data_IF_740671515522
#
_entry.id   IF_740671515522
#
_cell.length_a   1.000
_cell.length_b   1.000
_cell.length_c   1.000
_cell.angle_alpha   90.00
_cell.angle_beta   90.00
_cell.angle_gamma   90.00
#
_symmetry.space_group_name_H-M   'P 1'
#
loop_
_entity.id
_entity.type
_entity.pdbx_description
1 polymer ?
#
# COMPACT_ATOMS: atom_id res chain seq x y z
N UNK A 1 -23.56 -27.57 -17.52
CA UNK A 1 -23.70 -25.91 -17.27
C UNK A 1 -24.26 -25.60 -19.44
N UNK A 2 -25.28 -25.06 -19.20
CA UNK A 2 -25.79 -25.01 -20.21
C UNK A 2 -25.42 -23.97 -21.39
N UNK A 3 -25.10 -24.17 -22.74
CA UNK A 3 -24.92 -23.30 -23.69
C UNK A 3 -25.27 -21.53 -23.33
N UNK A 4 -26.12 -21.14 -22.81
CA UNK A 4 -26.54 -19.82 -22.42
C UNK A 4 -25.90 -19.21 -21.12
N UNK A 5 -25.50 -20.37 -19.97
CA UNK A 5 -25.49 -20.37 -18.88
C UNK A 5 -23.52 -20.01 -18.85
N UNK A 6 -22.72 -20.60 -20.01
CA UNK A 6 -21.86 -20.71 -20.53
C UNK A 6 -21.03 -18.76 -21.15
N UNK A 7 -22.29 -18.53 -22.08
CA UNK A 7 -22.49 -17.22 -22.32
C UNK A 7 -22.12 -16.32 -21.33
N UNK A 8 -23.20 -16.17 -20.47
CA UNK A 8 -22.89 -15.34 -19.39
C UNK A 8 -21.90 -15.48 -18.52
N UNK A 9 -21.44 -16.70 -18.40
CA UNK A 9 -20.36 -16.73 -17.55
C UNK A 9 -19.07 -15.81 -18.18
N UNK A 10 -18.48 -16.19 -19.59
CA UNK A 10 -17.80 -15.57 -20.26
C UNK A 10 -17.80 -14.01 -20.14
N UNK A 11 -18.93 -13.30 -20.73
CA UNK A 11 -19.10 -12.73 -20.98
C UNK A 11 -18.75 -11.47 -19.25
N UNK A 12 -19.33 -12.06 -18.67
CA UNK A 12 -19.14 -11.29 -17.02
C UNK A 12 -17.26 -11.50 -16.68
N UNK A 13 -16.91 -12.46 -17.19
CA UNK A 13 -15.08 -12.45 -16.99
C UNK A 13 -14.61 -12.01 -17.66
N UNK A 14 -14.79 -11.50 -19.44
CA UNK A 14 -13.99 -10.40 -20.07
C UNK A 14 -14.63 -9.20 -19.90
N UNK A 15 -16.07 -8.59 -18.97
CA UNK A 15 -16.09 -7.34 -18.72
C UNK A 15 -14.49 -7.26 -17.07
N UNK A 16 -14.66 -8.14 -15.99
CA UNK A 16 -14.20 -8.14 -15.13
C UNK A 16 -12.52 -8.10 -15.80
N UNK A 17 -12.07 -8.70 -16.76
CA UNK A 17 -10.52 -8.38 -17.15
C UNK A 17 -10.24 -7.05 -17.77
N UNK A 18 -11.40 -6.34 -18.40
CA UNK A 18 -11.20 -5.41 -19.09
C UNK A 18 -11.25 -4.12 -18.11
N UNK A 19 -12.01 -4.48 -16.89
CA UNK A 19 -12.01 -3.41 -15.77
C UNK A 19 -10.65 -3.96 -14.96
N UNK A 20 -9.99 -4.47 -15.39
CA UNK A 20 -8.20 -4.63 -14.65
C UNK A 20 -8.63 -5.90 -13.47
N UNK A 21 -9.45 -6.82 -13.26
CA UNK A 21 -9.15 -7.83 -12.95
C UNK A 21 -8.56 -8.93 -12.90
N UNK A 22 -7.91 -10.07 -12.55
CA UNK A 22 -7.02 -11.11 -12.56
C UNK A 22 -7.18 -11.82 -11.14
N UNK A 23 -7.25 -13.16 -11.54
CA UNK A 23 -6.60 -14.54 -10.93
C UNK A 23 -5.61 -14.83 -10.27
N UNK A 24 -4.84 -14.36 -8.72
CA UNK A 24 -3.51 -15.24 -8.85
C UNK A 24 -3.69 -16.04 -7.13
N UNK A 25 -4.07 -16.86 -7.70
CA UNK A 25 -4.65 -17.90 -6.76
C UNK A 25 -4.08 -18.14 -5.24
N UNK A 26 -4.92 -17.89 -4.14
CA UNK A 26 -5.99 -17.89 -4.16
C UNK A 26 -7.18 -16.47 -4.49
N UNK A 27 -6.07 -15.42 -4.65
CA UNK A 27 -6.53 -13.80 -4.75
C UNK A 27 -7.46 -13.89 -5.98
N UNK A 28 -8.54 -13.29 -6.05
CA UNK A 28 -8.70 -12.25 -7.18
C UNK A 28 -8.16 -10.51 -6.63
N UNK A 29 -7.90 -10.41 -7.67
CA UNK A 29 -7.13 -9.21 -7.74
C UNK A 29 -7.72 -8.11 -8.53
N UNK A 30 -7.40 -6.85 -8.50
CA UNK A 30 -7.66 -5.47 -8.98
C UNK A 30 -6.53 -4.78 -9.49
N UNK A 31 -6.28 -4.56 -10.54
CA UNK A 31 -5.33 -3.61 -10.53
C UNK A 31 -5.37 -2.36 -12.07
N UNK A 32 -5.91 -1.50 -11.20
CA UNK A 32 -6.43 -0.15 -12.15
C UNK A 32 -5.74 -0.33 -13.30
N UNK A 33 -6.29 -0.35 -14.66
CA UNK A 33 -6.07 -0.30 -15.90
C UNK A 33 -5.56 1.37 -16.47
N UNK A 34 -6.02 2.19 -15.40
CA UNK A 34 -6.07 3.62 -16.11
C UNK A 34 -5.16 4.03 -15.09
N UNK A 35 -5.57 4.05 -14.01
CA UNK A 35 -4.67 4.78 -12.53
C UNK A 35 -3.08 4.16 -11.92
N UNK A 36 -3.25 2.81 -12.47
CA UNK A 36 -1.79 2.12 -11.33
C UNK A 36 -0.72 3.57 -11.88
N UNK A 37 -0.78 2.94 -13.30
CA UNK A 37 0.51 3.92 -13.60
C UNK A 37 0.52 5.29 -12.95
N UNK A 38 -0.21 6.34 -12.82
CA UNK A 38 -0.14 7.82 -12.63
C UNK A 38 -0.16 7.55 -10.71
N UNK A 39 -1.07 6.49 -10.06
CA UNK A 39 -1.07 6.23 -8.51
C UNK A 39 0.56 6.27 -8.13
N UNK A 40 1.19 5.51 -9.46
CA UNK A 40 2.35 5.19 -8.34
C UNK A 40 3.54 6.05 -8.81
N UNK A 41 3.53 7.07 -9.52
CA UNK A 41 4.22 7.89 -10.12
C UNK A 41 3.96 9.17 -8.84
N UNK A 42 2.85 9.25 -8.68
CA UNK A 42 2.62 10.05 -7.44
C UNK A 42 3.10 9.77 -6.28
N UNK A 43 2.72 8.70 -5.78
CA UNK A 43 3.38 7.84 -4.53
C UNK A 43 4.84 8.21 -4.48
N UNK A 44 5.51 7.93 -5.42
CA UNK A 44 7.47 8.21 -5.27
C UNK A 44 7.43 9.55 -5.45
N UNK A 45 6.81 10.69 -6.44
CA UNK A 45 7.55 12.08 -6.27
C UNK A 45 6.69 12.45 -4.56
N UNK A 46 5.66 11.61 -4.14
CA UNK A 46 5.61 11.93 -2.58
C UNK A 46 6.84 11.22 -1.85
N UNK A 47 7.37 10.33 -2.06
CA UNK A 47 8.34 9.63 -0.99
C UNK A 47 9.07 10.49 -1.43
N UNK A 48 9.76 10.96 -2.72
CA UNK A 48 10.97 11.59 -3.08
C UNK A 48 10.98 13.00 -2.04
N UNK A 49 9.50 13.77 -1.84
CA UNK A 49 9.32 15.13 -1.13
C UNK A 49 9.73 14.87 0.35
N UNK A 50 9.62 14.06 0.58
CA UNK A 50 9.37 13.60 2.06
C UNK A 50 10.63 13.27 2.48
N UNK A 51 11.74 12.42 1.77
CA UNK A 51 13.20 11.97 1.71
C UNK A 51 13.56 13.32 1.47
N UNK A 52 13.39 14.08 0.61
CA UNK A 52 13.97 15.39 1.09
C UNK A 52 13.73 16.24 1.83
N UNK A 53 12.60 15.99 2.72
CA UNK A 53 12.19 16.95 3.78
C UNK A 53 12.97 16.48 4.65
N UNK A 54 13.07 15.01 5.22
CA UNK A 54 14.15 14.33 6.17
C UNK A 54 15.56 14.81 5.82
N UNK A 55 15.99 15.18 4.55
CA UNK A 55 17.19 14.78 4.66
C UNK A 55 18.00 16.57 4.79
N UNK A 56 16.95 17.48 4.66
CA UNK A 56 16.78 19.03 4.75
C UNK A 56 16.65 18.79 6.40
N UNK A 57 15.98 18.22 7.31
CA UNK A 57 15.60 18.35 8.82
C UNK A 57 16.74 17.60 9.57
N UNK A 58 17.28 16.57 9.18
CA UNK A 58 17.86 15.25 10.40
C UNK A 58 19.43 15.88 10.29
N UNK A 59 19.98 16.72 9.72
CA UNK A 59 21.65 17.45 9.31
C UNK A 59 22.61 15.77 9.13
N UNK A 60 21.92 14.63 8.55
CA UNK A 60 22.72 13.72 8.62
C UNK A 60 22.55 13.52 7.06
N UNK A 61 23.93 13.10 6.50
CA UNK A 61 24.40 12.86 5.75
C UNK A 61 24.15 11.87 5.04
N UNK A 62 24.17 10.58 5.89
CA UNK A 62 24.03 9.32 5.67
C UNK A 62 22.20 8.70 6.18
N UNK A 63 21.64 7.70 5.56
CA UNK A 63 20.48 6.86 6.27
C UNK A 63 20.56 5.97 6.79
N UNK A 64 21.71 5.58 7.50
CA UNK A 64 21.89 5.03 8.37
C UNK A 64 22.02 5.38 9.45
N UNK A 65 22.03 6.81 9.59
CA UNK A 65 22.61 7.83 10.73
C UNK A 65 21.00 7.48 11.33
N UNK A 66 21.10 7.20 12.90
CA UNK A 66 20.29 7.39 13.97
C UNK A 66 19.22 8.72 13.92
N UNK A 67 20.05 9.64 13.51
CA UNK A 67 19.52 11.04 13.40
C UNK A 67 18.26 11.25 12.19
N UNK A 68 18.96 10.41 11.09
CA UNK A 68 17.88 10.36 9.99
C UNK A 68 16.30 9.52 9.95
N UNK A 69 16.58 8.61 10.86
CA UNK A 69 15.77 7.52 11.25
C UNK A 69 14.80 7.91 12.24
N UNK A 70 15.21 8.87 13.10
CA UNK A 70 14.10 9.40 13.83
C UNK A 70 14.00 10.66 13.42
N UNK A 71 14.43 11.54 12.20
CA UNK A 71 13.82 12.38 11.98
C UNK A 71 12.79 11.95 10.99
N UNK A 72 12.54 11.02 10.14
CA UNK A 72 11.51 10.19 9.20
C UNK A 72 10.67 10.22 10.04
N UNK A 73 11.06 9.13 10.97
CA UNK A 73 10.01 8.67 12.06
C UNK A 73 9.12 10.08 12.66
N UNK A 74 9.60 11.06 13.05
CA UNK A 74 8.70 12.26 13.71
C UNK A 74 8.43 12.77 12.46
N UNK A 75 8.65 12.95 10.72
CA UNK A 75 8.11 13.34 9.94
C UNK A 75 6.68 12.61 9.61
N UNK A 76 7.02 11.07 9.91
CA UNK A 76 6.09 10.22 9.31
C UNK A 76 4.97 10.37 10.40
N UNK A 77 4.96 10.71 11.53
CA UNK A 77 4.30 10.81 12.78
C UNK A 77 3.67 12.01 12.59
N UNK A 78 3.89 13.53 12.57
CA UNK A 78 3.35 14.59 12.22
C UNK A 78 2.50 14.71 10.80
N UNK A 79 2.65 13.80 9.73
CA UNK A 79 1.92 14.01 9.10
C UNK A 79 0.77 12.52 8.72
N UNK A 80 0.66 11.44 9.73
CA UNK A 80 -0.25 11.08 9.78
C UNK A 80 -1.42 11.15 11.03
N UNK A 81 -0.49 11.60 12.29
CA UNK A 81 -1.34 11.42 13.48
C UNK A 81 -2.51 12.52 12.94
N UNK A 82 -1.98 13.36 11.67
CA UNK A 82 -3.47 14.50 11.94
C UNK A 82 -4.52 13.60 11.48
N UNK A 83 -4.70 12.50 10.60
CA UNK A 83 -5.75 11.95 10.17
C UNK A 83 -6.09 10.76 10.60
N UNK A 84 -5.83 11.07 12.11
CA UNK A 84 -6.33 9.70 13.61
C UNK A 84 -5.31 8.45 13.06
N UNK A 85 -4.20 8.57 12.55
CA UNK A 85 -3.84 7.06 12.24
C UNK A 85 -2.23 7.32 13.39
N UNK A 86 -2.29 6.29 13.71
CA UNK A 86 -1.16 6.08 14.86
C UNK A 86 0.05 4.98 14.32
N UNK A 87 0.97 5.71 14.48
CA UNK A 87 2.51 5.05 14.00
C UNK A 87 2.65 4.66 15.28
N UNK A 88 3.34 3.18 14.51
CA UNK A 88 3.87 1.95 15.78
C UNK A 88 5.07 2.59 15.63
N UNK A 89 5.49 2.90 16.79
CA UNK A 89 7.30 3.36 16.86
C UNK A 89 7.97 1.98 16.24
N UNK A 90 8.05 1.31 17.51
CA UNK A 90 8.75 -0.31 17.19
C UNK A 90 8.91 -0.68 15.67
N UNK A 91 7.52 -1.30 15.64
CA UNK A 91 7.58 -1.93 14.18
C UNK A 91 7.74 -0.56 12.98
N UNK A 92 8.29 0.43 12.93
CA UNK A 92 8.68 1.26 11.89
C UNK A 92 9.49 1.78 11.60
N UNK A 93 10.60 1.70 12.85
CA UNK A 93 11.45 1.94 13.45
C UNK A 93 12.53 0.52 12.51
N UNK A 94 12.09 -0.99 12.68
CA UNK A 94 12.45 -1.92 12.21
C UNK A 94 12.05 -2.41 10.91
N UNK A 95 11.00 -1.55 10.39
CA UNK A 95 10.78 -1.87 9.11
C UNK A 95 11.80 -0.76 8.29
N UNK A 96 12.29 0.15 8.86
CA UNK A 96 13.11 1.00 8.15
C UNK A 96 14.63 0.88 7.92
N UNK A 97 14.90 0.03 9.07
CA UNK A 97 16.11 -1.19 8.98
C UNK A 97 16.30 -2.20 7.99
N UNK A 98 14.99 -2.72 7.91
CA UNK A 98 14.85 -3.45 6.93
C UNK A 98 14.87 -3.21 5.27
N UNK A 99 14.07 -2.13 5.10
CA UNK A 99 14.01 -1.00 4.31
C UNK A 99 15.81 -0.82 3.99
N UNK A 100 16.63 -0.08 5.17
CA UNK A 100 18.01 0.22 4.56
C UNK A 100 18.70 -1.55 3.83
N UNK A 101 18.33 -2.21 4.81
CA UNK A 101 19.24 -3.91 4.11
C UNK A 101 18.86 -4.24 2.65
N UNK A 102 17.34 -4.16 2.59
CA UNK A 102 16.79 -4.71 1.44
C UNK A 102 16.72 -4.13 0.22
N UNK A 103 17.20 -3.00 0.42
CA UNK A 103 16.46 -1.90 -0.33
C UNK A 103 17.32 -0.51 -0.45
N UNK A 104 19.06 -0.55 0.18
CA UNK A 104 20.01 -0.15 0.41
C UNK A 104 20.16 0.69 -0.74
N UNK A 105 20.16 0.50 -1.92
CA UNK A 105 20.88 1.24 -2.84
C UNK A 105 19.91 2.26 -3.82
N UNK A 106 18.99 1.95 -4.08
CA UNK A 106 17.97 3.08 -4.19
C UNK A 106 17.25 3.72 -2.87
N UNK A 107 16.96 3.38 -2.24
CA UNK A 107 16.89 4.83 -0.86
C UNK A 107 18.22 6.03 -0.89
N UNK A 108 19.47 4.91 -1.20
CA UNK A 108 20.69 5.40 -1.48
C UNK A 108 21.02 6.90 -2.04
N UNK A 109 19.92 5.93 -3.29
CA UNK A 109 20.74 6.99 -5.03
C UNK A 109 19.64 8.04 -5.11
N UNK A 110 18.42 7.73 -4.50
CA UNK A 110 17.49 8.97 -4.01
C UNK A 110 18.00 10.31 -3.17
N UNK A 111 18.59 9.95 -1.64
CA UNK A 111 19.61 10.66 -1.14
C UNK A 111 20.45 11.28 -1.67
N UNK A 112 21.50 10.72 -2.56
CA UNK A 112 22.44 10.80 -3.05
C UNK A 112 22.18 11.85 -4.12
N UNK A 113 21.09 11.99 -5.08
CA UNK A 113 20.49 12.68 -5.61
C UNK A 113 20.03 13.81 -5.22
N UNK A 114 18.90 13.88 -4.00
CA UNK A 114 18.48 14.90 -3.34
C UNK A 114 19.82 15.75 -2.84
N UNK A 115 21.00 15.08 -2.37
CA UNK A 115 22.39 15.96 -1.62
C UNK A 115 22.96 16.35 -2.77
N UNK A 116 22.93 16.24 -4.00
CA UNK A 116 23.44 16.77 -5.36
C UNK A 116 22.55 17.88 -5.44
N UNK A 117 21.17 17.97 -5.18
CA UNK A 117 20.82 19.45 -5.35
C UNK A 117 19.62 19.00 -6.27
N UNK A 118 19.64 17.49 -7.55
CA UNK A 118 18.26 17.11 -7.98
C UNK A 118 17.27 17.68 -7.89
N UNK A 119 16.45 18.17 -8.82
CA UNK A 119 14.77 18.32 -8.52
C UNK A 119 14.15 17.36 -8.60
N UNK A 120 13.45 17.13 -8.50
CA UNK A 120 11.52 16.07 -8.64
C UNK A 120 11.62 15.50 -10.10
N UNK A 121 12.08 16.50 -11.13
CA UNK A 121 12.07 16.57 -12.38
C UNK A 121 13.22 15.29 -12.94
N UNK A 122 14.15 15.53 -12.01
CA UNK A 122 15.85 15.09 -12.76
C UNK A 122 15.76 13.46 -12.16
N UNK A 123 15.20 13.26 -10.71
CA UNK A 123 14.99 12.22 -9.95
C UNK A 123 13.81 10.89 -10.57
N UNK A 124 12.51 11.79 -10.74
CA UNK A 124 11.65 10.89 -10.83
C UNK A 124 12.08 10.00 -12.33
N UNK A 125 12.03 10.57 -13.31
CA UNK A 125 12.39 9.33 -14.78
C UNK A 125 13.98 8.65 -14.81
N UNK A 126 14.50 8.90 -13.84
CA UNK A 126 15.46 7.76 -13.26
C UNK A 126 15.14 6.77 -12.70
N UNK A 127 14.30 6.58 -11.77
CA UNK A 127 13.19 5.78 -10.80
C UNK A 127 12.50 5.39 -11.80
N UNK A 128 11.48 5.86 -13.35
CA UNK A 128 10.77 5.13 -13.53
C UNK A 128 11.70 4.72 -14.94
N UNK A 129 12.34 4.46 -15.08
CA UNK A 129 13.41 4.29 -16.48
C UNK A 129 14.67 3.02 -15.85
N UNK A 130 14.57 2.66 -14.27
CA UNK A 130 15.36 2.02 -13.85
C UNK A 130 14.32 0.81 -13.26
N UNK A 131 14.42 -0.35 -14.22
CA UNK A 131 13.48 -1.52 -14.15
C UNK A 131 13.55 -2.23 -12.49
N UNK A 132 14.43 -1.81 -11.89
CA UNK A 132 15.16 -2.36 -10.43
C UNK A 132 14.03 -1.61 -9.53
N UNK A 133 13.80 -0.34 -9.79
CA UNK A 133 12.50 0.76 -9.08
C UNK A 133 11.29 0.07 -9.55
N UNK A 134 10.86 -0.13 -10.69
CA UNK A 134 9.77 -0.66 -11.10
C UNK A 134 9.22 -1.99 -10.72
N UNK A 135 9.84 -2.93 -9.71
CA UNK A 135 10.29 -3.82 -8.98
C UNK A 135 9.97 -3.58 -7.24
N UNK A 136 9.83 -2.03 -7.00
CA UNK A 136 9.34 -1.64 -5.71
C UNK A 136 8.35 -2.19 -4.52
N UNK A 137 8.69 -3.65 -4.76
CA UNK A 137 7.54 -4.74 -3.90
C UNK A 137 8.44 -3.81 -2.10
N UNK A 138 9.48 -3.45 -1.71
CA UNK A 138 10.29 -2.92 -0.70
C UNK A 138 9.64 -2.03 -0.21
N UNK A 139 9.21 -1.00 -0.70
CA UNK A 139 8.32 0.31 -0.65
C UNK A 139 6.88 0.69 -0.41
N UNK A 140 6.37 -0.84 -1.38
CA UNK A 140 4.70 -1.30 -1.18
C UNK A 140 4.34 -1.56 0.45
N UNK A 141 3.22 -1.26 0.48
CA UNK A 141 2.24 -1.58 1.35
C UNK A 141 1.15 -1.09 1.22
N UNK A 142 -0.10 -1.96 2.20
CA UNK A 142 -1.40 -2.25 2.23
C UNK A 142 -2.46 -1.99 3.57
N UNK A 143 -3.38 -1.16 3.16
CA UNK A 143 -4.45 -1.22 4.49
C UNK A 143 -5.00 -2.83 4.25
N UNK A 144 -5.05 -3.06 4.92
CA UNK A 144 -6.12 -4.54 5.39
C UNK A 144 -7.56 -4.60 6.16
N UNK A 145 -8.69 -4.33 5.63
CA UNK A 145 -9.73 -4.31 5.81
C UNK A 145 -10.70 -5.34 6.49
N UNK A 146 -10.78 -6.03 8.12
CA UNK A 146 -11.23 -7.16 7.56
C UNK A 146 -13.04 -7.45 7.78
N UNK A 147 -13.79 -8.63 7.25
CA UNK A 147 -14.88 -8.84 6.99
C UNK A 147 -15.19 -9.91 6.62
N UNK A 148 -16.62 -10.12 6.43
CA UNK A 148 -16.87 -11.49 6.70
C UNK A 148 -16.73 -11.91 4.37
N UNK A 149 -16.51 -12.87 4.57
CA UNK A 149 -16.53 -13.60 3.23
C UNK A 149 -17.23 -12.89 2.25
N UNK A 150 -18.55 -13.64 2.67
CA UNK A 150 -19.97 -13.10 1.96
C UNK A 150 -20.02 -11.49 2.06
N UNK A 151 -19.51 -10.61 2.49
CA UNK A 151 -19.49 -9.03 2.14
C UNK A 151 -18.51 -9.10 1.61
N UNK A 152 -17.43 -9.09 1.61
CA UNK A 152 -16.11 -8.86 0.81
C UNK A 152 -15.73 -8.37 -0.45
N UNK A 153 -16.81 -8.97 -1.56
CA UNK A 153 -16.96 -8.74 -3.07
C UNK A 153 -17.60 -7.46 -2.80
N UNK A 154 -18.63 -7.40 -2.47
CA UNK A 154 -19.51 -6.02 -2.61
C UNK A 154 -19.03 -4.71 -2.16
N UNK A 155 -18.67 -4.86 -0.68
CA UNK A 155 -16.97 -3.95 -0.09
C UNK A 155 -15.96 -3.45 -1.30
N UNK A 156 -15.53 -4.84 -1.50
CA UNK A 156 -14.64 -4.34 -2.84
C UNK A 156 -14.58 -3.47 -4.05
N UNK A 157 -15.60 -3.72 -4.38
CA UNK A 157 -16.19 -3.15 -5.36
C UNK A 157 -16.73 -1.63 -5.26
N UNK A 158 -17.20 -1.52 -3.84
CA UNK A 158 -17.79 0.00 -3.23
C UNK A 158 -16.57 0.83 -3.61
N UNK A 159 -15.25 0.01 -2.58
CA UNK A 159 -13.77 0.43 -2.69
C UNK A 159 -13.18 0.81 -3.50
N UNK A 160 -13.27 -0.39 -4.82
CA UNK A 160 -12.45 0.17 -5.98
C UNK A 160 -13.04 1.41 -7.01
N UNK A 161 -14.69 1.71 -7.14
CA UNK A 161 -15.48 2.48 -8.01
C UNK A 161 -14.90 4.40 -6.74
N UNK A 162 -14.77 3.96 -5.25
CA UNK A 162 -14.48 5.59 -4.44
C UNK A 162 -12.94 5.92 -4.69
N UNK A 163 -11.83 4.53 -4.80
CA UNK A 163 -10.52 5.30 -5.33
C UNK A 163 -10.71 5.57 -6.94
N UNK A 164 -11.12 5.10 -7.61
CA UNK A 164 -11.26 5.43 -8.79
C UNK A 164 -11.75 6.56 -9.14
N UNK A 165 -13.12 7.06 -8.34
CA UNK A 165 -13.47 8.80 -8.44
C UNK A 165 -12.66 9.74 -7.83
N UNK A 166 -11.78 8.89 -6.59
CA UNK A 166 -10.99 9.84 -5.99
C UNK A 166 -9.44 10.08 -6.96
N UNK A 167 -9.08 9.19 -7.95
CA UNK A 167 -8.05 9.41 -8.70
C UNK A 167 -6.58 8.73 -8.04
N UNK A 168 -6.99 7.99 -6.79
CA UNK A 168 -6.01 6.78 -6.08
C UNK A 168 -6.07 5.44 -6.18
N UNK A 169 -6.89 5.13 -7.05
CA UNK A 169 -6.81 3.40 -7.46
C UNK A 169 -5.74 2.97 -7.92
N UNK A 170 -5.19 2.48 -7.48
CA UNK A 170 -3.78 1.25 -7.43
C UNK A 170 -4.35 -0.30 -7.64
N UNK A 171 -4.18 -1.01 -6.62
CA UNK A 171 -4.37 -2.07 -6.27
C UNK A 171 -5.20 -2.63 -5.55
N UNK A 172 -6.00 -3.25 -5.39
CA UNK A 172 -7.02 -4.24 -4.33
C UNK A 172 -6.96 -5.30 -4.31
N UNK A 173 -7.15 -6.27 -3.25
CA UNK A 173 -8.20 -7.97 -3.52
C UNK A 173 -8.73 -8.31 -2.35
N UNK A 174 -9.25 -9.82 -2.98
CA UNK A 174 -9.84 -10.24 -1.84
C UNK A 174 -9.33 -11.91 -1.72
N UNK A 175 -10.15 -12.92 -1.06
CA UNK A 175 -9.86 -14.28 -1.42
C UNK A 175 -10.95 -14.42 -2.26
N UNK A 176 -10.69 -15.56 -3.45
CA UNK A 176 -11.12 -15.71 -3.73
C UNK A 176 -11.02 -17.49 -3.55
N UNK A 177 -11.09 -18.04 -2.38
CA UNK A 177 -10.98 -19.19 -1.82
C UNK A 177 -12.26 -19.87 -1.34
N UNK A 178 -12.83 -20.72 -2.11
CA UNK A 178 -14.50 -21.29 -2.13
C UNK A 178 -14.50 -21.85 -0.10
N UNK A 179 -13.12 -22.07 0.24
CA UNK A 179 -14.00 -22.80 1.53
C UNK A 179 -13.91 -21.40 2.47
N UNK A 180 -13.03 -20.22 2.42
CA UNK A 180 -13.49 -18.91 3.04
C UNK A 180 -14.95 -18.92 3.03
N UNK A 181 -15.29 -18.82 1.63
CA UNK A 181 -17.12 -18.52 1.71
C UNK A 181 -17.94 -19.08 2.13
N UNK A 182 -17.57 -21.05 2.07
CA UNK A 182 -18.65 -21.50 3.02
C UNK A 182 -18.76 -21.75 3.89
N UNK A 183 -17.70 -21.18 4.50
CA UNK A 183 -17.46 -20.99 6.00
C UNK A 183 -18.03 -19.51 6.76
N UNK A 184 -18.20 -18.56 5.59
CA UNK A 184 -18.09 -17.29 6.08
C UNK A 184 -17.06 -16.85 6.79
N UNK A 185 -16.08 -17.54 6.72
CA UNK A 185 -14.86 -16.89 7.44
C UNK A 185 -14.28 -15.16 7.33
N UNK A 186 -13.63 -14.53 8.31
CA UNK A 186 -13.39 -13.69 8.59
C UNK A 186 -11.78 -13.38 7.37
N UNK A 187 -12.15 -12.52 6.44
CA UNK A 187 -11.43 -12.55 5.53
C UNK A 187 -10.94 -11.35 4.85
N UNK A 188 -9.51 -10.47 4.89
CA UNK A 188 -9.28 -9.24 4.25
C UNK A 188 -9.74 -9.04 3.19
N UNK A 189 -10.21 -7.69 3.06
CA UNK A 189 -9.95 -6.53 2.25
C UNK A 189 -8.58 -6.07 1.73
N UNK A 190 -7.76 -6.30 1.13
CA UNK A 190 -6.44 -5.84 0.97
C UNK A 190 -6.12 -4.53 -0.17
N UNK A 191 -6.05 -3.30 0.29
CA UNK A 191 -6.21 -2.06 -0.68
C UNK A 191 -4.41 -1.79 -0.62
N UNK A 192 -3.80 -1.71 -1.85
CA UNK A 192 -2.28 -1.71 -2.04
C UNK A 192 -2.06 0.07 -1.98
N UNK A 193 -0.91 0.15 -1.90
CA UNK A 193 -0.51 1.65 -2.04
C UNK A 193 1.23 1.57 -2.39
N UNK A 194 1.38 1.93 -3.35
CA UNK A 194 2.89 2.02 -4.49
C UNK A 194 3.76 2.54 -3.28
N UNK A 195 3.79 3.09 -2.51
CA UNK A 195 4.44 3.34 -1.15
C UNK A 195 4.11 3.86 0.36
N UNK A 196 5.04 2.71 1.32
CA UNK A 196 5.07 3.09 2.57
C UNK A 196 5.27 4.68 3.32
N UNK A 197 6.33 5.10 2.35
CA UNK A 197 6.61 6.34 2.31
C UNK A 197 6.03 7.90 1.76
N UNK A 198 4.70 7.33 1.58
CA UNK A 198 3.85 8.62 1.16
C UNK A 198 2.65 8.43 1.41
N UNK A 199 3.07 9.37 3.06
CA UNK A 199 1.78 9.62 3.90
C UNK A 199 0.38 10.36 3.56
N UNK A 200 0.54 11.19 2.32
CA UNK A 200 -1.08 11.73 1.90
C UNK A 200 -1.61 10.56 1.28
N UNK A 201 -0.61 10.34 0.21
CA UNK A 201 -1.58 8.67 -0.86
C UNK A 201 -2.33 7.73 -0.06
N UNK A 202 -1.25 7.43 1.35
CA UNK A 202 -2.17 6.30 2.62
C UNK A 202 -2.83 6.95 3.04
N UNK A 203 -3.07 8.45 3.57
CA UNK A 203 -4.22 8.56 4.15
C UNK A 203 -5.78 8.72 2.79
N UNK A 204 -5.32 9.44 2.04
CA UNK A 204 -6.47 9.03 0.74
C UNK A 204 -6.85 7.92 0.44
N UNK A 205 -6.42 6.63 0.84
CA UNK A 205 -6.72 5.50 0.65
C UNK A 205 -7.78 5.06 1.70
N UNK A 206 -6.63 5.50 3.08
CA UNK A 206 -7.27 5.12 4.49
C UNK A 206 -8.68 5.82 4.25
N UNK A 207 -9.18 7.81 3.88
CA UNK A 207 -10.49 8.12 4.10
C UNK A 207 -11.64 7.09 3.08
N UNK A 208 -11.26 6.69 2.08
CA UNK A 208 -12.00 5.73 1.46
C UNK A 208 -12.53 4.44 2.12
N UNK A 209 -11.44 3.86 2.90
CA UNK A 209 -11.73 2.58 3.26
C UNK A 209 -12.68 2.87 4.66
N UNK A 210 -12.01 4.18 5.14
CA UNK A 210 -13.73 4.63 6.53
C UNK A 210 -14.48 4.99 6.01
N UNK A 211 -15.01 5.34 5.20
CA UNK A 211 -16.18 6.25 4.62
C UNK A 211 -17.03 4.73 4.20
N UNK A 212 -16.39 3.48 3.55
CA UNK A 212 -16.96 2.14 2.96
C UNK A 212 -17.34 1.53 4.50
N UNK A 213 -16.05 1.39 5.61
CA UNK A 213 -16.28 1.02 6.46
C UNK A 213 -17.10 1.25 7.30
N UNK A 214 -17.74 2.83 7.53
CA UNK A 214 -18.83 3.54 8.54
C UNK A 214 -20.06 3.47 7.43
N UNK A 215 -20.03 3.35 6.05
CA UNK A 215 -21.16 3.06 5.48
C UNK A 215 -22.08 1.96 5.36
N UNK A 216 -20.96 0.88 5.95
CA UNK A 216 -21.74 -0.68 6.14
C UNK A 216 -21.48 -0.79 7.61
N UNK A 217 -21.57 -0.20 8.66
CA UNK A 217 -21.94 -0.27 9.98
C UNK A 217 -20.49 -1.01 10.39
N UNK A 218 -19.59 -0.91 9.94
CA UNK A 218 -18.52 -1.64 10.89
C UNK A 218 -17.67 -0.97 11.63
N UNK A 219 -17.13 -1.34 12.41
CA UNK A 219 -16.56 -0.75 13.37
C UNK A 219 -14.89 -1.39 13.73
N UNK A 220 -14.37 -2.07 12.75
CA UNK A 220 -12.90 -2.92 12.79
C UNK A 220 -11.72 -2.07 12.44
N UNK A 221 -10.95 -2.34 13.10
CA UNK A 221 -9.57 -1.61 13.08
C UNK A 221 -8.95 -1.93 11.70
N UNK A 222 -8.40 -0.91 11.10
CA UNK A 222 -7.63 -0.80 9.87
C UNK A 222 -6.34 -0.81 10.10
N UNK A 223 -5.65 -1.82 9.45
CA UNK A 223 -4.04 -1.75 9.30
C UNK A 223 -3.27 -1.75 8.47
N UNK A 224 -2.31 -1.04 8.49
CA UNK A 224 -1.49 -0.86 7.46
C UNK A 224 -0.22 -1.42 7.57
N UNK A 225 0.28 -2.70 6.94
CA UNK A 225 1.55 -3.86 6.36
C UNK A 225 2.34 -3.60 5.46
N UNK A 226 3.22 -3.05 5.80
CA UNK A 226 4.38 -3.36 4.29
C UNK A 226 4.90 -4.47 3.65
N UNK A 227 4.41 -4.44 2.19
CA UNK A 227 5.22 -5.89 2.03
C UNK A 227 6.21 -6.69 2.33
N UNK A 228 7.23 -5.92 2.51
CA UNK A 228 8.48 -6.16 3.34
C UNK A 228 8.23 -6.84 4.70
N UNK A 229 7.08 -6.85 5.39
CA UNK A 229 7.23 -7.72 6.33
C UNK A 229 6.74 -9.04 5.75
N UNK A 230 5.54 -9.42 4.74
CA UNK A 230 5.22 -10.34 4.31
C UNK A 230 6.58 -10.95 3.87
N UNK A 231 6.85 -10.76 3.05
CA UNK A 231 8.58 -11.07 2.16
C UNK A 231 9.93 -11.74 3.75
N UNK A 232 9.31 -11.15 4.35
CA UNK A 232 10.21 -11.49 5.99
C UNK A 232 9.43 -12.76 6.89
N UNK A 233 8.53 -12.93 5.99
CA UNK A 233 7.08 -13.78 6.86
C UNK A 233 7.11 -13.24 8.35
N UNK A 234 6.72 -12.17 8.23
CA UNK A 234 6.11 -11.05 9.55
C UNK A 234 4.60 -11.22 9.48
N UNK A 235 3.74 -12.19 10.57
CA UNK A 235 2.59 -12.68 11.03
C UNK A 235 2.21 -12.49 12.32
N UNK A 236 1.08 -12.24 12.43
CA UNK A 236 0.48 -12.80 13.77
C UNK A 236 1.03 -13.99 14.24
N UNK A 237 1.35 -13.80 15.59
CA UNK A 237 1.91 -14.67 16.43
C UNK A 237 3.59 -15.75 15.98
N UNK A 238 4.11 -14.32 14.65
CA UNK A 238 5.45 -15.13 14.22
C UNK A 238 6.51 -14.36 15.01
N UNK A 239 6.30 -13.65 15.87
CA UNK A 239 7.58 -12.82 16.68
C UNK A 239 7.20 -11.87 17.83
N UNK A 240 8.15 -10.87 18.57
CA UNK A 240 8.05 -9.70 19.07
C UNK A 240 7.28 -8.53 18.65
N UNK A 241 7.17 -8.85 17.05
CA UNK A 241 6.81 -7.55 16.06
C UNK A 241 5.54 -7.64 15.56
N UNK A 242 4.93 -6.38 15.77
CA UNK A 242 3.60 -6.51 14.96
C UNK A 242 3.57 -6.71 13.49
N UNK A 243 2.64 -7.35 12.64
CA UNK A 243 3.04 -6.95 11.58
C UNK A 243 2.49 -6.14 10.13
N UNK A 244 2.25 -4.82 11.03
CA UNK A 244 1.78 -3.43 10.89
C UNK A 244 2.49 -2.44 11.44
N UNK A 245 2.85 -1.53 10.57
CA UNK A 245 3.45 0.07 11.06
C UNK A 245 2.57 1.00 11.40
N UNK A 246 1.37 0.85 10.72
CA UNK A 246 0.29 2.16 10.69
C UNK A 246 -1.27 1.46 11.15
N UNK A 247 -2.04 2.13 12.24
CA UNK A 247 -3.27 1.25 12.86
C UNK A 247 -4.24 2.64 13.01
N UNK A 248 -5.28 2.60 12.08
CA UNK A 248 -6.37 3.36 12.34
C UNK A 248 -7.75 2.68 13.35
N UNK A 249 -8.46 3.61 14.02
CA UNK A 249 -9.46 2.89 14.56
C UNK A 249 -10.80 3.07 14.45
#
# INVERSE_FOLDING_TARGET
ISSELRLKIERLLNYMFQRGFYSEAPWLVYLSPRLAGISKVRALRETIMLLRLVYEKSDAREISDPKWLNTLLEVIEEELETSGVVVLTSEFKYYVDLLIKECADTLMDIVRLIAKGKSDNDILPRLIADHKFFSFECLTGKWMMFTRASTAPRLLRDIIGALEERKVAYQAKITGDPAEYQNNARTPIIVYSPSTLAPKYIVEVLQVLREIRDKYGMREKLYFKPDLFTRKNIYCGSGKIKPYIYLYH
#
